data_IF_216591865737
#
_entry.id   IF_216591865737
#
_cell.length_a   1.000
_cell.length_b   1.000
_cell.length_c   1.000
_cell.angle_alpha   90.00
_cell.angle_beta   90.00
_cell.angle_gamma   90.00
#
_symmetry.space_group_name_H-M   'P 1'
#
loop_
_entity.id
_entity.type
_entity.pdbx_description
1 polymer ?
#
# COMPACT_ATOMS: atom_id res chain seq x y z
N UNK A 1 -60.58 56.22 -21.79
CA UNK A 1 -60.35 57.22 -20.67
C UNK A 1 -58.87 56.08 -19.65
N UNK A 2 -58.12 56.56 -19.52
CA UNK A 2 -56.79 56.37 -18.96
C UNK A 2 -56.92 55.82 -17.49
N UNK A 3 -56.32 54.45 -17.21
CA UNK A 3 -55.65 54.27 -15.68
C UNK A 3 -54.67 53.22 -16.18
N UNK A 4 -53.26 54.05 -15.52
CA UNK A 4 -51.76 53.38 -15.54
C UNK A 4 -51.89 52.12 -14.14
N UNK A 5 -51.56 51.69 -14.18
CA UNK A 5 -50.62 50.53 -13.34
C UNK A 5 -49.36 50.92 -12.70
N UNK A 6 -49.10 51.38 -11.93
CA UNK A 6 -47.58 51.78 -11.24
C UNK A 6 -47.51 50.54 -10.58
N UNK A 7 -46.73 49.45 -10.95
CA UNK A 7 -46.07 48.20 -9.85
C UNK A 7 -44.70 48.99 -8.77
N UNK A 8 -44.92 49.40 -8.17
CA UNK A 8 -44.08 49.44 -6.78
C UNK A 8 -43.32 48.14 -6.38
N UNK A 9 -42.03 48.02 -7.33
CA UNK A 9 -41.39 47.28 -6.63
C UNK A 9 -40.39 47.34 -5.64
N UNK A 10 -40.90 46.91 -4.39
CA UNK A 10 -39.94 46.84 -3.35
C UNK A 10 -38.68 46.36 -3.40
N UNK A 11 -37.49 46.70 -3.64
CA UNK A 11 -36.23 45.88 -3.54
C UNK A 11 -35.60 46.22 -1.88
N UNK A 12 -35.60 45.02 -1.71
CA UNK A 12 -35.30 44.37 -0.04
C UNK A 12 -34.07 44.38 -0.42
N UNK A 13 -32.84 45.36 -0.08
CA UNK A 13 -31.51 44.86 0.27
C UNK A 13 -31.08 44.16 1.09
N UNK A 14 -30.72 43.12 0.92
CA UNK A 14 -30.09 41.83 1.81
C UNK A 14 -28.56 42.91 1.92
N UNK A 15 -28.34 42.91 2.66
CA UNK A 15 -26.84 43.24 3.19
C UNK A 15 -26.63 42.18 3.81
N UNK A 16 -25.76 41.14 2.68
CA UNK A 16 -24.98 40.26 3.43
C UNK A 16 -23.05 40.57 3.54
N UNK A 17 -23.07 40.22 5.00
CA UNK A 17 -21.63 41.11 5.64
C UNK A 17 -20.49 39.50 4.98
N UNK A 18 -20.41 39.75 3.79
CA UNK A 18 -18.90 38.87 3.78
C UNK A 18 -17.68 39.67 4.23
N UNK A 19 -17.69 38.04 4.92
CA UNK A 19 -16.42 38.20 5.93
C UNK A 19 -15.54 37.44 5.24
N UNK A 20 -14.22 38.41 4.74
CA UNK A 20 -13.18 37.68 4.03
C UNK A 20 -12.75 36.57 4.60
N UNK A 21 -12.47 35.32 3.26
CA UNK A 21 -11.92 34.14 3.93
C UNK A 21 -10.45 34.14 3.86
N UNK A 22 -10.00 34.30 4.68
CA UNK A 22 -8.76 34.50 4.91
C UNK A 22 -8.03 33.04 3.89
N UNK A 23 -8.03 33.01 2.24
CA UNK A 23 -7.32 32.40 1.52
C UNK A 23 -5.60 32.37 1.74
N UNK A 24 -5.12 31.40 3.16
CA UNK A 24 -3.97 31.65 4.09
C UNK A 24 -3.06 30.41 2.06
N UNK A 25 -3.09 31.68 1.63
CA UNK A 25 -2.14 31.16 0.63
C UNK A 25 -0.96 29.99 0.70
N UNK A 26 -1.28 28.60 0.36
CA UNK A 26 -0.85 27.58 0.28
C UNK A 26 0.64 27.66 -0.13
N UNK A 27 1.66 28.18 1.18
CA UNK A 27 2.84 28.19 0.58
C UNK A 27 3.15 26.73 0.06
N UNK A 28 4.27 26.73 -1.80
CA UNK A 28 4.36 25.59 -1.95
C UNK A 28 5.06 25.08 -1.11
N UNK A 29 4.92 23.76 -0.51
CA UNK A 29 5.52 22.70 0.11
C UNK A 29 6.50 22.23 -1.37
N UNK A 30 7.46 22.72 -1.22
CA UNK A 30 8.51 21.64 -2.37
C UNK A 30 8.56 20.05 -1.53
N UNK A 31 7.61 19.21 -2.86
CA UNK A 31 7.24 18.06 -2.51
C UNK A 31 8.71 17.29 -2.00
N UNK A 32 9.69 17.13 -1.11
CA UNK A 32 10.77 16.27 -0.61
C UNK A 32 10.61 14.75 -0.74
N UNK A 33 11.12 14.48 -1.69
CA UNK A 33 10.87 12.90 -2.33
C UNK A 33 12.03 12.50 -1.08
N UNK A 34 11.61 11.36 0.00
CA UNK A 34 12.05 10.47 0.70
C UNK A 34 13.46 9.76 -0.02
N UNK A 35 14.36 9.07 1.02
CA UNK A 35 15.03 8.43 0.08
C UNK A 35 14.64 6.88 -0.19
N UNK A 36 13.45 6.52 0.72
CA UNK A 36 12.81 5.17 0.08
C UNK A 36 12.18 5.34 -1.11
N UNK A 37 11.43 6.31 -1.56
CA UNK A 37 10.92 6.78 -2.92
C UNK A 37 11.88 7.05 -3.68
N UNK A 38 12.77 8.09 -3.70
CA UNK A 38 14.05 7.75 -4.64
C UNK A 38 14.27 6.70 -4.75
N UNK A 39 14.82 5.87 -3.94
CA UNK A 39 14.93 4.36 -4.18
C UNK A 39 14.08 3.41 -5.06
N UNK A 40 12.67 3.54 -5.01
CA UNK A 40 11.95 3.09 -5.38
C UNK A 40 11.55 3.60 -7.49
N UNK A 41 11.75 4.82 -7.63
CA UNK A 41 12.11 5.60 -8.97
C UNK A 41 13.34 5.42 -9.72
N UNK A 42 14.44 5.24 -8.99
CA UNK A 42 15.62 5.17 -9.43
C UNK A 42 15.55 3.44 -9.49
N UNK A 43 15.49 2.42 -9.43
CA UNK A 43 15.14 0.79 -9.34
C UNK A 43 14.22 0.21 -9.52
N UNK A 44 13.17 0.51 -9.83
CA UNK A 44 11.87 0.01 -9.95
C UNK A 44 10.68 0.71 -10.89
N UNK A 45 11.14 0.50 -12.13
CA UNK A 45 9.94 0.76 -13.35
C UNK A 45 9.15 -0.28 -13.82
N UNK A 46 8.20 -0.25 -13.86
CA UNK A 46 6.74 -1.26 -14.51
C UNK A 46 7.08 -1.65 -15.80
N UNK A 47 7.71 -2.52 -15.88
CA UNK A 47 8.01 -2.98 -17.96
C UNK A 47 6.67 -3.27 -18.20
N UNK A 48 6.61 -2.53 -19.38
CA UNK A 48 5.43 -2.62 -20.47
C UNK A 48 5.67 -3.74 -21.07
N UNK A 49 4.74 -4.20 -21.54
CA UNK A 49 4.39 -5.68 -22.34
C UNK A 49 5.49 -5.41 -23.86
N UNK A 50 5.89 -4.44 -23.82
CA UNK A 50 6.81 -4.08 -25.22
C UNK A 50 8.39 -4.50 -24.97
N UNK A 51 8.68 -4.59 -23.63
CA UNK A 51 9.92 -4.48 -22.87
C UNK A 51 10.23 -6.26 -22.58
N UNK A 52 8.87 -6.83 -22.91
CA UNK A 52 9.05 -8.64 -22.30
C UNK A 52 9.77 -8.76 -24.05
N UNK A 53 10.88 -9.75 -23.50
CA UNK A 53 11.14 -11.39 -24.31
C UNK A 53 11.11 -11.88 -24.02
N UNK A 54 10.86 -12.87 -24.91
CA UNK A 54 10.59 -13.81 -25.39
C UNK A 54 11.12 -15.22 -24.42
N UNK A 55 11.03 -15.95 -23.08
CA UNK A 55 11.85 -16.80 -21.84
C UNK A 55 11.34 -15.41 -20.99
N UNK A 56 10.62 -14.40 -20.71
CA UNK A 56 10.60 -13.77 -19.07
C UNK A 56 9.51 -14.91 -18.17
N UNK A 57 10.45 -14.87 -17.09
CA UNK A 57 9.87 -15.80 -16.19
C UNK A 57 8.40 -15.20 -15.06
N UNK A 58 7.62 -15.75 -14.76
CA UNK A 58 7.02 -15.55 -13.92
C UNK A 58 6.60 -17.11 -12.97
N UNK A 59 6.34 -16.82 -11.57
CA UNK A 59 5.97 -17.99 -10.51
C UNK A 59 4.56 -17.46 -10.43
N UNK A 60 3.64 -18.48 -10.35
CA UNK A 60 2.48 -18.36 -9.95
C UNK A 60 2.27 -18.66 -8.29
N UNK A 61 1.41 -17.64 -7.61
CA UNK A 61 1.28 -17.60 -6.23
C UNK A 61 0.16 -18.72 -5.81
N UNK A 62 -0.77 -18.47 -6.51
CA UNK A 62 -2.23 -19.72 -5.89
C UNK A 62 -1.86 -21.09 -6.48
N UNK A 63 -2.93 -21.55 -5.69
CA UNK A 63 -2.85 -23.02 -6.21
C UNK A 63 -3.69 -23.44 -7.48
N UNK A 64 -4.91 -22.25 -7.60
CA UNK A 64 -5.54 -22.14 -8.90
C UNK A 64 -5.01 -21.67 -9.81
N UNK A 65 -5.65 -22.07 -11.38
CA UNK A 65 -4.81 -21.61 -12.43
C UNK A 65 -5.36 -20.24 -12.55
N UNK A 66 -4.83 -19.46 -13.18
CA UNK A 66 -5.15 -17.92 -12.95
C UNK A 66 -6.33 -17.87 -13.55
N UNK A 67 -7.32 -16.97 -13.23
CA UNK A 67 -8.69 -16.81 -13.10
C UNK A 67 -8.77 -16.62 -14.89
N UNK A 68 -7.68 -15.64 -15.17
CA UNK A 68 -7.66 -14.80 -16.58
C UNK A 68 -6.91 -15.51 -18.07
N UNK A 69 -6.33 -17.27 -17.38
CA UNK A 69 -5.45 -17.58 -17.92
C UNK A 69 -6.37 -19.10 -18.63
N UNK A 70 -6.63 -18.86 -19.84
CA UNK A 70 -7.72 -19.27 -21.00
C UNK A 70 -6.41 -21.13 -20.91
N UNK A 71 -6.91 -22.13 -20.89
CA UNK A 71 -6.16 -23.22 -21.10
C UNK A 71 -6.82 -23.65 -22.72
N UNK A 72 -6.16 -23.75 -23.39
CA UNK A 72 -6.72 -24.38 -24.44
C UNK A 72 -7.44 -26.15 -24.93
N UNK A 73 -6.92 -26.86 -24.01
CA UNK A 73 -7.29 -28.06 -24.34
C UNK A 73 -8.00 -28.70 -23.20
N UNK A 74 -8.51 -30.12 -23.12
CA UNK A 74 -9.75 -30.53 -22.74
C UNK A 74 -8.92 -32.04 -21.83
N UNK A 75 -7.87 -31.71 -21.38
CA UNK A 75 -6.75 -32.45 -20.20
C UNK A 75 -6.94 -31.65 -18.76
N UNK A 76 -7.43 -32.18 -17.95
CA UNK A 76 -7.48 -31.97 -16.37
C UNK A 76 -6.05 -31.14 -16.26
N UNK A 77 -6.44 -29.61 -15.74
CA UNK A 77 -5.04 -29.58 -15.24
C UNK A 77 -4.69 -29.94 -13.83
N UNK A 78 -3.15 -29.57 -13.53
CA UNK A 78 -2.85 -30.24 -12.39
C UNK A 78 -3.76 -29.50 -11.39
N UNK A 79 -4.04 -30.21 -10.44
CA UNK A 79 -4.34 -29.28 -9.45
C UNK A 79 -4.13 -28.14 -8.23
N UNK A 80 -2.15 -28.35 -8.41
CA UNK A 80 -1.73 -27.35 -7.64
C UNK A 80 -0.89 -26.47 -8.99
N UNK A 81 -1.25 -25.27 -9.08
CA UNK A 81 -0.29 -24.24 -9.87
C UNK A 81 1.36 -23.48 -8.87
N UNK A 82 0.77 -23.47 -7.68
CA UNK A 82 1.39 -22.89 -6.87
C UNK A 82 3.37 -23.17 -6.93
N UNK A 83 3.58 -22.25 -7.05
CA UNK A 83 5.22 -22.00 -7.32
C UNK A 83 5.71 -22.73 -8.78
N UNK A 84 4.80 -23.37 -9.64
CA UNK A 84 4.89 -22.91 -11.06
C UNK A 84 5.69 -21.67 -12.11
N UNK A 85 6.28 -22.27 -13.04
CA UNK A 85 7.10 -21.37 -13.63
C UNK A 85 6.28 -21.08 -14.93
N UNK A 86 5.71 -19.74 -15.36
CA UNK A 86 4.95 -19.79 -16.76
C UNK A 86 6.13 -18.51 -17.42
N UNK A 87 6.29 -19.15 -18.33
CA UNK A 87 7.05 -18.43 -19.57
C UNK A 87 7.01 -17.66 -20.94
N UNK A 88 6.49 -16.33 -20.30
CA UNK A 88 6.21 -16.02 -21.45
C UNK A 88 6.80 -15.92 -23.22
N UNK A 89 6.01 -16.15 -24.10
CA UNK A 89 6.53 -16.79 -25.45
C UNK A 89 6.72 -15.35 -26.61
N UNK A 90 5.30 -15.52 -26.77
CA UNK A 90 4.38 -14.05 -27.94
C UNK A 90 3.34 -13.33 -27.20
N UNK A 91 2.94 -12.75 -28.64
CA UNK A 91 1.73 -12.39 -28.70
C UNK A 91 1.45 -13.05 -29.78
N UNK A 92 -0.05 -14.06 -29.91
CA UNK A 92 -0.93 -13.95 -31.09
C UNK A 92 -2.42 -13.48 -31.27
N UNK A 93 -2.45 -12.66 -32.36
CA UNK A 93 -3.20 -12.10 -32.80
C UNK A 93 -4.42 -13.28 -32.97
N UNK A 94 -5.87 -12.94 -32.38
CA UNK A 94 -7.15 -13.81 -32.29
C UNK A 94 -7.99 -13.12 -33.50
N UNK A 95 -8.50 -13.50 -34.47
CA UNK A 95 -9.91 -12.96 -34.97
C UNK A 95 -11.20 -12.67 -34.22
N UNK A 96 -11.74 -12.12 -33.36
CA UNK A 96 -12.62 -12.06 -32.50
C UNK A 96 -13.56 -12.01 -33.17
N UNK A 97 -15.09 -12.37 -32.62
CA UNK A 97 -16.15 -12.03 -33.25
C UNK A 97 -16.80 -10.43 -33.27
N UNK A 98 -16.16 -9.90 -32.01
CA UNK A 98 -16.04 -8.28 -32.32
C UNK A 98 -14.93 -7.40 -31.88
N UNK A 99 -14.01 -8.16 -32.86
CA UNK A 99 -12.98 -6.53 -33.16
C UNK A 99 -11.36 -8.09 -33.52
N UNK A 100 -10.42 -7.16 -33.61
CA UNK A 100 -8.78 -7.96 -33.03
C UNK A 100 -8.90 -8.02 -31.53
N UNK A 101 -8.64 -9.45 -31.17
CA UNK A 101 -8.41 -10.03 -29.64
C UNK A 101 -6.99 -10.58 -29.79
N UNK A 102 -5.85 -9.97 -28.97
CA UNK A 102 -4.65 -10.82 -28.99
C UNK A 102 -4.41 -11.10 -27.47
N UNK A 103 -4.18 -12.48 -27.99
CA UNK A 103 -3.77 -13.48 -26.54
C UNK A 103 -1.72 -13.07 -26.31
N UNK A 104 -1.88 -12.89 -24.98
CA UNK A 104 -0.48 -13.14 -24.63
C UNK A 104 -0.27 -14.59 -24.16
N UNK A 105 0.54 -15.20 -24.79
CA UNK A 105 0.38 -16.77 -24.41
C UNK A 105 2.23 -16.70 -23.89
N UNK A 106 1.57 -17.79 -22.43
CA UNK A 106 2.50 -18.31 -21.96
C UNK A 106 2.52 -20.30 -22.08
N UNK A 107 3.76 -19.99 -21.66
CA UNK A 107 4.07 -21.57 -21.00
C UNK A 107 4.73 -22.03 -19.90
N UNK A 108 3.55 -23.06 -19.48
CA UNK A 108 4.20 -23.59 -18.23
C UNK A 108 4.27 -25.61 -18.36
N UNK A 109 5.20 -25.98 -18.18
CA UNK A 109 4.99 -27.68 -18.19
C UNK A 109 5.07 -28.06 -19.41
N UNK A 110 5.17 -27.33 -20.38
CA UNK A 110 4.89 -28.11 -21.54
C UNK A 110 3.27 -27.71 -22.11
N UNK A 111 2.83 -27.28 -21.57
CA UNK A 111 1.58 -26.22 -22.13
C UNK A 111 1.28 -25.13 -22.15
N UNK A 112 0.44 -24.95 -22.95
CA UNK A 112 0.09 -23.61 -23.64
C UNK A 112 -1.10 -22.64 -22.89
N UNK A 113 -0.63 -21.82 -22.30
CA UNK A 113 -1.70 -20.92 -21.79
C UNK A 113 -1.76 -18.98 -22.22
N UNK A 114 -3.37 -19.30 -22.22
CA UNK A 114 -3.35 -17.57 -22.97
C UNK A 114 -4.40 -16.91 -22.23
N UNK A 115 -3.43 -15.26 -21.64
CA UNK A 115 -4.60 -14.68 -21.40
C UNK A 115 -5.11 -13.04 -22.52
N UNK A 116 -6.62 -13.53 -23.13
CA UNK A 116 -6.90 -12.73 -23.70
C UNK A 116 -7.49 -11.53 -23.40
N UNK A 117 -6.73 -10.61 -24.91
CA UNK A 117 -6.89 -9.19 -24.44
C UNK A 117 -7.94 -8.51 -25.42
N UNK A 118 -8.84 -7.61 -25.22
CA UNK A 118 -9.64 -7.19 -26.53
C UNK A 118 -8.66 -5.92 -27.03
N UNK A 119 -7.77 -5.67 -27.64
CA UNK A 119 -6.92 -5.31 -28.06
C UNK A 119 -6.26 -5.49 -29.18
N UNK A 120 -5.64 -5.09 -30.00
CA UNK A 120 -4.59 -4.76 -31.11
C UNK A 120 -3.38 -5.21 -30.31
N UNK A 121 -2.40 -6.09 -31.11
CA UNK A 121 -1.23 -6.26 -30.91
C UNK A 121 -0.47 -4.81 -30.87
N UNK A 122 -0.53 -4.54 -32.11
CA UNK A 122 0.02 -2.91 -32.41
C UNK A 122 -0.70 -1.79 -31.09
N UNK A 123 -2.00 -1.71 -30.91
CA UNK A 123 -1.80 -0.95 -29.71
C UNK A 123 -1.31 -1.16 -28.27
N UNK A 124 -1.47 -2.61 -27.92
CA UNK A 124 -1.05 -2.79 -26.57
C UNK A 124 0.05 -2.39 -26.94
N UNK A 125 1.26 -2.95 -27.69
CA UNK A 125 2.69 -2.11 -27.78
C UNK A 125 2.59 -0.66 -28.00
N UNK A 126 2.36 -0.02 -28.71
CA UNK A 126 2.39 1.43 -28.70
C UNK A 126 1.93 1.73 -27.68
N UNK A 127 0.89 1.69 -26.56
CA UNK A 127 0.15 2.28 -25.72
C UNK A 127 1.05 1.91 -24.32
N UNK A 128 1.73 1.38 -24.45
CA UNK A 128 2.84 0.61 -22.99
C UNK A 128 1.81 -0.06 -21.86
N UNK A 129 1.22 -1.08 -22.53
CA UNK A 129 0.14 -1.86 -21.96
C UNK A 129 0.89 -2.45 -20.93
N UNK A 130 0.17 -2.73 -19.62
CA UNK A 130 0.79 -3.79 -18.17
C UNK A 130 -0.77 -4.48 -18.11
N UNK A 131 -0.49 -6.11 -18.48
CA UNK A 131 -1.41 -7.24 -18.71
C UNK A 131 -1.41 -7.05 -16.78
N UNK A 132 -2.91 -7.15 -16.19
CA UNK A 132 -3.17 -6.96 -15.01
C UNK A 132 -2.77 -8.86 -14.56
N UNK A 133 -2.10 -9.27 -14.20
CA UNK A 133 -1.65 -10.50 -13.72
C UNK A 133 -1.51 -10.76 -12.18
N UNK A 134 -2.14 -10.87 -11.31
CA UNK A 134 -2.46 -10.62 -9.99
C UNK A 134 -1.77 -11.67 -9.42
N UNK A 135 -2.04 -13.48 -9.90
CA UNK A 135 -1.13 -14.59 -9.57
C UNK A 135 -0.35 -14.87 -9.90
N UNK A 136 0.48 -13.96 -11.52
CA UNK A 136 1.93 -14.28 -12.06
C UNK A 136 2.65 -13.22 -11.24
N UNK A 137 3.39 -13.56 -10.23
CA UNK A 137 4.96 -12.59 -10.14
C UNK A 137 5.85 -12.88 -11.17
N UNK A 138 6.84 -11.30 -11.38
CA UNK A 138 7.97 -11.86 -12.15
C UNK A 138 9.19 -12.01 -11.64
N UNK A 139 9.72 -12.91 -12.46
CA UNK A 139 10.68 -13.60 -11.46
C UNK A 139 12.08 -12.66 -11.32
N UNK A 140 12.53 -11.87 -12.39
CA UNK A 140 13.05 -10.87 -12.68
C UNK A 140 12.91 -9.31 -11.71
N UNK A 141 11.76 -9.13 -11.48
CA UNK A 141 11.42 -8.56 -10.27
C UNK A 141 12.00 -8.58 -8.68
N UNK A 142 11.69 -10.03 -8.40
CA UNK A 142 11.34 -10.86 -7.23
C UNK A 142 13.43 -10.37 -6.90
N UNK A 143 14.25 -11.48 -8.06
CA UNK A 143 15.47 -11.18 -8.02
C UNK A 143 15.63 -10.17 -8.23
N UNK A 144 15.52 -9.34 -8.44
CA UNK A 144 16.36 -7.64 -8.41
C UNK A 144 16.14 -6.96 -6.68
N UNK A 145 14.67 -6.85 -6.95
CA UNK A 145 14.69 -6.41 -4.89
C UNK A 145 15.50 -7.14 -3.99
N UNK A 146 15.85 -8.66 -3.93
CA UNK A 146 16.81 -9.59 -3.83
C UNK A 146 17.85 -9.12 -3.20
N UNK A 147 18.37 -8.70 -4.83
CA UNK A 147 19.42 -8.30 -4.64
C UNK A 147 20.07 -6.80 -4.18
N UNK A 148 19.28 -6.08 -4.33
CA UNK A 148 19.01 -4.79 -3.54
C UNK A 148 19.04 -4.58 -1.87
N UNK A 149 18.55 -5.39 -1.48
CA UNK A 149 17.75 -5.58 -0.15
C UNK A 149 18.88 -6.14 0.43
N UNK A 150 19.08 -7.32 0.33
CA UNK A 150 19.55 -9.05 1.41
C UNK A 150 20.32 -7.98 1.89
N UNK A 151 20.72 -8.85 3.33
CA UNK A 151 21.31 -7.95 3.97
C UNK A 151 21.50 -6.78 4.60
N UNK A 152 20.49 -6.26 3.86
CA UNK A 152 20.70 -4.72 4.57
C UNK A 152 19.99 -4.40 5.77
N UNK A 153 19.77 -3.62 6.91
CA UNK A 153 19.41 -3.68 7.89
C UNK A 153 18.19 -2.08 7.70
N UNK A 154 17.12 -2.32 7.91
CA UNK A 154 15.82 -1.57 7.47
C UNK A 154 14.89 -1.15 8.94
N UNK A 155 14.39 -0.25 9.11
CA UNK A 155 13.43 -0.17 9.94
C UNK A 155 12.00 -0.33 9.42
N UNK A 156 11.37 -1.14 10.27
CA UNK A 156 10.26 -1.63 9.75
C UNK A 156 9.08 -0.25 10.57
N UNK A 157 8.51 0.12 9.83
CA UNK A 157 7.17 0.92 10.05
C UNK A 157 5.85 0.16 10.76
N UNK A 158 5.80 -0.83 10.36
CA UNK A 158 4.59 -1.87 10.18
C UNK A 158 4.35 -2.67 11.50
N UNK A 159 3.96 -3.07 12.75
CA UNK A 159 3.68 -4.05 13.54
C UNK A 159 3.04 -5.72 12.95
N UNK A 160 2.47 -5.34 11.59
CA UNK A 160 1.64 -6.47 11.04
C UNK A 160 2.48 -7.27 10.55
N UNK A 161 2.67 -8.11 11.21
CA UNK A 161 4.16 -9.31 10.53
C UNK A 161 3.64 -10.64 10.37
N UNK A 162 3.98 -10.95 9.94
CA UNK A 162 3.35 -12.55 9.71
C UNK A 162 5.12 -13.70 9.35
N UNK A 163 4.47 -14.73 10.01
CA UNK A 163 5.60 -16.12 10.45
C UNK A 163 5.88 -16.57 9.24
N UNK A 164 6.73 -17.74 9.08
CA UNK A 164 6.97 -18.49 8.10
C UNK A 164 5.95 -19.15 7.44
N UNK A 165 4.77 -19.61 7.98
CA UNK A 165 3.93 -20.12 7.72
C UNK A 165 2.81 -19.09 6.81
N UNK A 166 2.92 -17.97 6.92
CA UNK A 166 2.08 -16.61 6.89
C UNK A 166 0.64 -16.64 7.29
N UNK A 167 1.02 -17.39 8.87
CA UNK A 167 0.21 -16.83 10.08
C UNK A 167 0.56 -14.97 11.03
N UNK A 168 -0.48 -14.45 10.87
CA UNK A 168 0.03 -12.85 11.24
C UNK A 168 0.42 -13.28 12.70
N UNK A 169 1.93 -12.90 13.17
CA UNK A 169 1.94 -12.86 14.46
C UNK A 169 2.37 -10.84 14.95
N UNK A 170 2.42 -11.24 16.37
CA UNK A 170 2.33 -9.78 16.89
C UNK A 170 4.37 -9.36 16.60
N UNK A 171 4.23 -8.39 15.49
CA UNK A 171 5.36 -7.64 15.21
C UNK A 171 5.53 -6.25 16.20
N UNK A 172 6.52 -5.68 15.82
CA UNK A 172 7.17 -4.36 16.07
C UNK A 172 7.32 -3.54 15.11
N UNK A 173 7.28 -2.12 15.16
CA UNK A 173 7.51 -0.98 14.43
C UNK A 173 8.37 -0.11 15.40
N UNK A 174 9.18 0.55 14.27
CA UNK A 174 10.33 1.44 14.20
C UNK A 174 11.61 0.84 15.09
N UNK A 175 11.46 -0.37 14.96
CA UNK A 175 12.71 -1.54 14.92
C UNK A 175 13.68 -1.71 14.04
N UNK A 176 15.03 -2.01 13.97
CA UNK A 176 15.42 -2.11 13.48
C UNK A 176 15.06 -3.66 12.80
N UNK A 177 15.64 -4.50 11.64
CA UNK A 177 15.50 -5.54 11.53
C UNK A 177 16.20 -5.63 9.61
N UNK A 178 17.31 -6.84 9.91
CA UNK A 178 18.19 -7.38 8.72
C UNK A 178 17.35 -8.06 7.33
N UNK A 179 16.95 -7.52 6.02
CA UNK A 179 16.83 -8.64 5.43
C UNK A 179 17.03 -9.94 5.10
N UNK A 180 16.81 -10.86 5.10
CA UNK A 180 17.06 -12.07 5.07
C UNK A 180 16.74 -12.59 3.14
N UNK A 181 16.08 -12.37 2.56
CA UNK A 181 15.41 -11.94 1.15
C UNK A 181 14.74 -11.35 0.45
N UNK A 182 14.13 -11.85 -0.35
CA UNK A 182 12.62 -11.50 -0.62
C UNK A 182 12.20 -12.38 -1.74
N UNK A 183 11.17 -12.96 -1.41
CA UNK A 183 10.17 -14.17 -2.22
C UNK A 183 8.85 -13.43 -3.12
N UNK A 184 8.84 -14.69 -3.73
CA UNK A 184 7.33 -13.95 -4.27
C UNK A 184 6.24 -14.25 -3.17
N UNK A 185 5.44 -13.06 -3.25
CA UNK A 185 4.82 -12.92 -2.06
C UNK A 185 3.56 -13.41 -2.70
N UNK A 186 1.99 -12.56 -2.53
CA UNK A 186 0.73 -12.95 -3.04
C UNK A 186 -0.18 -12.43 -3.72
N UNK A 187 -1.10 -12.58 -4.07
CA UNK A 187 -2.29 -12.55 -4.93
C UNK A 187 -2.63 -10.89 -4.92
N UNK A 188 -2.27 -10.28 -3.87
CA UNK A 188 -2.34 -9.25 -3.75
C UNK A 188 -0.96 -8.27 -3.66
N UNK A 189 -0.35 -8.30 -3.12
CA UNK A 189 0.97 -8.10 -2.99
C UNK A 189 2.32 -9.03 -3.78
N UNK A 190 2.83 -8.22 -4.82
CA UNK A 190 3.75 -9.46 -5.46
C UNK A 190 4.98 -10.02 -4.59
N UNK A 191 5.64 -9.05 -4.06
CA UNK A 191 6.80 -9.44 -2.90
C UNK A 191 6.34 -9.38 -1.51
N UNK A 192 7.07 -10.69 -0.73
CA UNK A 192 7.57 -10.84 0.36
C UNK A 192 8.96 -10.32 1.20
N UNK A 193 8.97 -9.53 1.34
CA UNK A 193 10.42 -9.22 2.23
C UNK A 193 10.67 -9.81 3.83
N UNK A 194 11.23 -11.49 3.65
CA UNK A 194 11.98 -11.93 4.92
C UNK A 194 12.65 -11.35 5.44
N UNK A 195 12.93 -11.15 6.99
CA UNK A 195 13.85 -10.33 7.85
C UNK A 195 13.95 -11.30 9.38
N UNK A 196 14.97 -10.72 9.60
CA UNK A 196 14.87 -10.88 11.58
C UNK A 196 14.92 -9.67 11.96
N UNK A 197 14.41 -9.67 13.01
CA UNK A 197 14.14 -8.45 13.99
C UNK A 197 15.19 -8.77 15.06
N UNK A 198 16.12 -7.27 15.77
CA UNK A 198 16.82 -7.59 17.01
C UNK A 198 16.66 -8.72 18.27
N UNK A 199 15.31 -9.35 18.04
CA UNK A 199 15.32 -10.19 19.41
C UNK A 199 15.15 -11.54 18.18
N UNK A 200 15.92 -12.08 17.30
CA UNK A 200 16.16 -13.00 16.65
C UNK A 200 14.76 -13.71 16.04
N UNK A 201 13.24 -12.75 16.04
CA UNK A 201 12.12 -13.54 15.56
C UNK A 201 12.05 -13.12 13.81
N UNK A 202 12.70 -14.01 12.90
CA UNK A 202 12.30 -14.30 11.81
C UNK A 202 11.03 -13.84 11.56
N UNK A 203 10.46 -12.85 10.51
CA UNK A 203 9.44 -12.45 10.08
C UNK A 203 9.05 -12.17 8.98
N UNK A 204 8.00 -11.92 7.88
CA UNK A 204 7.74 -11.33 7.20
C UNK A 204 6.67 -10.13 6.68
N UNK A 205 6.83 -9.21 5.92
CA UNK A 205 5.55 -8.81 5.45
C UNK A 205 5.57 -9.01 3.96
N UNK A 206 4.62 -9.00 3.27
CA UNK A 206 4.28 -8.40 1.79
C UNK A 206 3.91 -6.81 1.17
N UNK A 207 4.52 -6.79 0.15
CA UNK A 207 4.94 -5.49 -0.41
C UNK A 207 4.64 -5.37 -2.03
N UNK A 208 5.47 -4.31 -2.61
CA UNK A 208 4.98 -4.16 -3.78
C UNK A 208 6.43 -2.48 -4.02
N UNK A 209 7.28 -2.92 -4.67
CA UNK A 209 7.70 -1.28 -5.10
C UNK A 209 7.51 -0.49 -6.36
N UNK A 210 6.61 -0.38 -6.46
CA UNK A 210 5.47 0.75 -7.37
C UNK A 210 4.94 1.30 -6.29
N UNK A 211 5.51 3.05 -6.78
CA UNK A 211 4.75 3.79 -5.40
C UNK A 211 2.84 4.04 -6.09
N UNK A 212 2.67 3.70 -7.10
CA UNK A 212 1.55 3.75 -7.61
C UNK A 212 0.41 2.57 -7.87
N UNK A 213 0.93 1.71 -6.82
CA UNK A 213 -0.09 0.19 -6.49
C UNK A 213 -0.86 0.51 -6.06
N UNK A 214 -2.38 0.55 -6.83
CA UNK A 214 -3.53 0.13 -6.75
C UNK A 214 -4.20 0.42 -5.77
N UNK A 215 -4.81 1.89 -5.38
CA UNK A 215 -5.72 2.26 -4.35
C UNK A 215 -5.07 2.27 -3.31
N UNK A 216 -5.38 3.18 -1.91
CA UNK A 216 -5.08 3.99 -1.00
C UNK A 216 -5.08 2.28 0.27
N UNK A 217 -4.72 1.35 -0.25
CA UNK A 217 -5.61 -0.03 0.56
C UNK A 217 -4.00 -0.68 1.10
N UNK A 218 -3.15 -1.07 -0.63
CA UNK A 218 -2.00 -1.50 -0.25
C UNK A 218 -0.93 -0.70 -0.07
N UNK A 219 0.12 -1.02 0.74
CA UNK A 219 1.49 -0.28 1.49
C UNK A 219 2.40 -0.98 0.41
N UNK A 220 3.18 0.14 0.00
CA UNK A 220 4.44 0.03 -0.79
C UNK A 220 5.54 0.15 0.22
N UNK A 221 6.89 -0.54 -0.79
CA UNK A 221 7.64 -0.10 0.31
C UNK A 221 8.58 0.49 1.51
N UNK A 222 8.12 2.34 0.36
CA UNK A 222 8.55 3.40 0.86
C UNK A 222 7.45 3.63 2.36
N UNK A 223 6.42 3.02 2.69
CA UNK A 223 5.42 3.70 3.45
C UNK A 223 5.66 2.26 4.39
N UNK A 224 6.48 1.09 4.49
CA UNK A 224 6.37 -0.02 5.59
C UNK A 224 8.38 0.40 5.73
N UNK A 225 9.24 0.73 4.98
CA UNK A 225 10.57 0.25 5.55
C UNK A 225 10.92 2.05 5.64
N UNK A 226 12.39 2.11 6.38
CA UNK A 226 12.95 3.38 6.32
C UNK A 226 14.52 3.00 6.67
N UNK A 227 15.14 3.78 5.60
CA UNK A 227 16.51 3.65 5.76
C UNK A 227 17.42 4.26 6.88
N UNK A 228 16.63 5.24 7.31
CA UNK A 228 17.28 5.33 8.89
C UNK A 228 16.39 5.42 10.13
N UNK A 229 16.77 5.57 11.38
CA UNK A 229 16.56 5.29 12.57
C UNK A 229 15.35 6.08 12.80
N UNK A 230 13.98 6.08 12.66
CA UNK A 230 12.45 6.70 13.04
C UNK A 230 12.79 7.28 14.44
N UNK A 231 13.31 6.39 15.30
CA UNK A 231 13.81 6.89 16.63
C UNK A 231 14.61 8.43 16.79
N UNK A 232 15.35 8.91 15.60
CA UNK A 232 15.91 10.22 16.03
C UNK A 232 15.12 11.00 15.52
N UNK A 233 13.91 11.24 15.01
CA UNK A 233 13.28 11.79 14.71
C UNK A 233 12.37 12.54 16.17
N UNK A 234 12.20 11.65 17.12
CA UNK A 234 11.42 11.77 18.51
C UNK A 234 12.64 11.50 19.79
N UNK A 235 13.44 12.30 19.57
CA UNK A 235 14.51 11.99 21.25
C UNK A 235 14.28 12.93 22.25
N UNK A 236 12.91 13.55 21.88
CA UNK A 236 12.17 13.95 23.44
C UNK A 236 11.61 12.80 24.25
N UNK A 237 11.58 11.65 23.68
CA UNK A 237 10.29 10.50 23.98
C UNK A 237 11.44 10.37 24.82
N UNK A 238 10.97 9.27 26.20
CA UNK A 238 11.65 8.58 27.16
C UNK A 238 11.38 7.26 26.42
N UNK A 239 12.83 6.60 26.96
CA UNK A 239 12.72 5.01 26.15
C UNK A 239 11.74 4.17 26.57
N UNK A 240 10.97 4.47 28.34
CA UNK A 240 10.03 3.26 28.33
C UNK A 240 8.75 3.71 27.31
N UNK A 241 8.73 4.80 27.06
CA UNK A 241 7.42 5.22 26.26
C UNK A 241 7.52 4.94 24.90
N UNK A 242 8.37 5.07 24.25
CA UNK A 242 9.46 4.57 22.48
C UNK A 242 9.26 2.69 22.83
N UNK A 243 9.39 2.34 24.33
CA UNK A 243 9.50 0.88 24.19
C UNK A 243 8.14 0.33 24.00
N UNK A 244 7.10 1.17 24.72
CA UNK A 244 5.33 0.97 24.22
C UNK A 244 5.03 1.30 22.78
N UNK A 245 5.59 2.48 22.23
CA UNK A 245 5.36 2.84 21.00
C UNK A 245 5.49 1.54 19.99
N UNK A 246 6.82 1.05 19.89
CA UNK A 246 7.28 -0.27 19.24
C UNK A 246 6.36 -1.16 19.28
N UNK A 247 5.84 -1.59 20.49
CA UNK A 247 4.86 -2.50 20.47
C UNK A 247 3.34 -2.37 20.33
N UNK A 248 3.15 -1.32 19.56
CA UNK A 248 1.94 -0.75 19.53
C UNK A 248 0.94 -0.42 20.32
N UNK A 249 1.42 -0.20 21.73
CA UNK A 249 1.11 -0.02 22.95
C UNK A 249 0.75 1.27 23.52
N UNK A 250 -0.06 1.50 25.04
CA UNK A 250 0.12 3.39 25.41
C UNK A 250 -0.01 2.75 26.99
N UNK A 251 0.82 3.85 27.18
CA UNK A 251 0.79 4.05 28.93
C UNK A 251 0.35 5.32 29.09
N UNK A 252 -0.05 5.11 30.76
CA UNK A 252 -0.49 6.41 31.27
C UNK A 252 0.03 6.92 31.48
N UNK A 253 -0.05 8.32 31.23
CA UNK A 253 1.05 9.77 31.04
C UNK A 253 1.24 10.28 29.82
N UNK A 254 1.40 9.39 28.98
CA UNK A 254 1.28 9.21 27.58
C UNK A 254 0.91 10.63 27.21
N UNK A 255 1.41 11.39 26.20
CA UNK A 255 1.14 13.11 25.54
C UNK A 255 0.33 12.84 24.14
N UNK A 256 -0.36 13.36 23.87
CA UNK A 256 -1.25 12.61 22.59
C UNK A 256 -0.14 12.60 21.20
N UNK A 257 0.90 13.21 21.34
CA UNK A 257 1.69 13.06 20.59
C UNK A 257 2.26 12.16 20.05
N UNK A 258 2.94 11.11 21.27
CA UNK A 258 3.40 9.98 22.08
C UNK A 258 2.47 9.04 21.64
N UNK A 259 1.22 8.69 21.81
CA UNK A 259 -0.41 8.12 21.46
C UNK A 259 -0.20 7.94 19.47
N UNK A 260 -0.15 8.92 18.78
CA UNK A 260 -0.42 9.38 17.76
C UNK A 260 0.69 8.40 17.43
N UNK A 261 1.78 8.31 17.51
CA UNK A 261 2.88 7.81 16.95
C UNK A 261 3.04 6.33 17.67
N UNK A 262 2.61 6.26 18.38
CA UNK A 262 1.77 4.55 19.06
C UNK A 262 0.97 3.88 17.85
N UNK A 263 -0.35 5.01 17.81
CA UNK A 263 -1.59 3.91 17.85
C UNK A 263 -2.21 4.47 16.37
N UNK A 264 -1.84 5.27 16.55
CA UNK A 264 -2.08 6.21 15.13
C UNK A 264 -2.83 7.39 14.89
N UNK A 265 -3.53 7.84 14.29
CA UNK A 265 -5.06 8.91 14.11
C UNK A 265 -6.10 8.59 14.31
N UNK A 266 -6.73 9.44 15.59
CA UNK A 266 -8.35 8.68 16.15
C UNK A 266 -9.36 8.80 14.83
N UNK A 267 -10.29 8.18 14.69
CA UNK A 267 -11.20 8.09 13.78
C UNK A 267 -12.42 9.25 13.98
N UNK A 268 -12.45 8.98 15.51
CA UNK A 268 -13.22 10.09 16.28
C UNK A 268 -12.66 11.12 17.55
N UNK A 269 -12.58 12.29 17.32
CA UNK A 269 -12.08 12.94 18.46
C UNK A 269 -13.61 13.66 19.50
N UNK A 270 -14.10 13.64 20.68
CA UNK A 270 -14.66 14.43 21.18
C UNK A 270 -13.99 14.99 22.18
N UNK A 271 -14.36 16.30 22.82
CA UNK A 271 -13.83 17.08 23.92
C UNK A 271 -15.06 17.70 24.61
N UNK A 272 -14.82 17.33 25.96
CA UNK A 272 -15.75 17.13 27.15
C UNK A 272 -15.53 18.54 28.07
N UNK A 273 -15.50 19.64 28.72
CA UNK A 273 -15.55 20.21 29.88
C UNK A 273 -15.44 19.51 31.09
N UNK A 274 -15.29 19.20 32.00
CA UNK A 274 -15.39 18.70 33.04
C UNK A 274 -15.34 19.62 34.55
N UNK A 275 -15.62 19.39 35.70
CA UNK A 275 -15.04 20.11 36.08
C UNK A 275 -13.48 20.16 37.10
N UNK A 276 -12.98 19.15 36.40
CA UNK A 276 -11.52 19.05 36.87
C UNK A 276 -10.47 19.14 35.20
N UNK A 277 -10.85 20.06 34.15
CA UNK A 277 -10.44 20.38 33.22
C UNK A 277 -10.88 19.86 31.97
N UNK A 278 -10.24 20.11 30.75
CA UNK A 278 -10.61 19.65 29.38
C UNK A 278 -10.50 18.15 29.52
N UNK A 279 -11.09 17.02 29.27
CA UNK A 279 -11.13 15.82 28.81
C UNK A 279 -11.28 15.70 27.34
N UNK A 280 -10.48 14.97 26.48
CA UNK A 280 -10.21 14.73 24.84
C UNK A 280 -10.35 13.34 24.95
N UNK A 281 -11.44 12.62 24.46
CA UNK A 281 -12.07 11.14 23.57
C UNK A 281 -11.50 10.96 22.59
N UNK A 282 -10.72 10.07 22.24
CA UNK A 282 -9.90 9.41 21.21
C UNK A 282 -11.20 8.06 20.61
N UNK A 283 -11.33 7.96 19.61
CA UNK A 283 -12.06 6.89 19.47
C UNK A 283 -11.29 6.02 17.89
N UNK A 284 -11.22 4.89 17.91
CA UNK A 284 -10.96 4.06 17.23
C UNK A 284 -11.88 2.78 16.53
N UNK A 285 -12.36 2.98 15.20
CA UNK A 285 -13.13 1.79 14.72
C UNK A 285 -13.21 0.47 15.24
N UNK A 286 -12.16 0.02 15.27
CA UNK A 286 -11.98 -1.48 16.24
C UNK A 286 -12.48 -1.53 17.97
N UNK A 287 -12.72 -0.09 18.20
CA UNK A 287 -13.79 -0.33 19.62
C UNK A 287 -12.17 0.22 20.47
N UNK A 288 -11.47 0.62 20.38
CA UNK A 288 -10.40 1.40 21.15
C UNK A 288 -10.46 2.23 21.07
N UNK A 289 -9.57 2.90 22.75
CA UNK A 289 -10.35 4.18 23.35
C UNK A 289 -9.11 4.75 23.79
N UNK A 290 -8.94 6.18 23.82
CA UNK A 290 -8.22 6.54 25.02
C UNK A 290 -9.00 8.18 25.49
N UNK A 291 -8.32 8.41 26.51
CA UNK A 291 -9.16 9.54 27.39
C UNK A 291 -7.96 10.55 27.74
N UNK A 292 -7.72 11.48 27.29
CA UNK A 292 -6.88 12.82 27.57
C UNK A 292 -6.84 13.81 28.78
N UNK A 293 -6.60 13.89 29.58
CA UNK A 293 -6.85 14.87 30.56
C UNK A 293 -5.42 15.91 30.45
N UNK A 294 -5.69 17.31 30.13
CA UNK A 294 -4.45 18.30 30.07
C UNK A 294 -3.10 17.87 29.40
N UNK A 295 -3.49 16.89 28.28
CA UNK A 295 -3.14 16.93 27.23
C UNK A 295 -2.07 15.30 27.31
N UNK A 296 -2.34 14.77 28.57
CA UNK A 296 -1.90 13.29 28.90
C UNK A 296 -2.83 12.16 29.35
N UNK A 297 -2.67 11.15 28.33
CA UNK A 297 -3.35 10.04 29.19
C UNK A 297 -4.01 9.30 30.11
N UNK A 298 -4.99 9.44 30.07
CA UNK A 298 -5.25 9.05 31.87
C UNK A 298 -6.22 7.88 31.70
N UNK A 299 -6.70 7.43 30.88
CA UNK A 299 -7.87 6.11 30.37
C UNK A 299 -7.17 5.51 28.94
N UNK A 300 -7.60 4.51 29.04
CA UNK A 300 -7.60 3.79 27.76
C UNK A 300 -7.92 2.72 27.87
N UNK A 301 -8.66 1.61 26.86
CA UNK A 301 -8.54 0.08 26.10
C UNK A 301 -8.17 0.11 24.49
N UNK A 302 -7.58 -0.75 24.48
CA UNK A 302 -6.91 -1.38 23.27
C UNK A 302 -7.57 -2.53 23.16
#
# INVERSE_FOLDING_TARGET
MSRIVVFLIFTTVLSSVFYPVDAKRKKSEQIVITPEEAFLDDNFDEKCLKEWNSGREFVCVTRELPVLLGINMLSSPSDDFSGKIFTYRMLEEEKGWSGSETAIVFECEGRKYKYKVKKSAGEMLAGCFRPLLPELVPLDYVAKADSLLRGRILYIRSANWSDSSGVDIKGRKYVPVTVNGVEPGDKVLPLKIVFTDSRGVMASVCTTMYRDAISSQYTSFDKLFSFTDIRERYPDINDDVWEAVTRVEVVAGMTKNEAMISVGYPDNVRKIPDNAGLREYWMYNNGTYLVFQDGLLVEYRL
#
